data_IF_407195687134
#
_entry.id   IF_407195687134
#
_cell.length_a   1.000
_cell.length_b   1.000
_cell.length_c   1.000
_cell.angle_alpha   90.00
_cell.angle_beta   90.00
_cell.angle_gamma   90.00
#
_symmetry.space_group_name_H-M   'P 1'
#
loop_
_entity.id
_entity.type
_entity.pdbx_description
1 polymer ?
#
# COMPACT_ATOMS: atom_id res chain seq x y z
N UNK A 1 32.20 -3.78 -7.71
CA UNK A 1 31.72 -2.48 -7.95
C UNK A 1 30.31 -3.51 -7.40
N UNK A 2 29.67 -2.57 -6.04
CA UNK A 2 28.42 -2.97 -5.63
C UNK A 2 27.64 -2.69 -6.76
N UNK A 3 26.91 -3.72 -7.04
CA UNK A 3 25.50 -3.31 -7.42
C UNK A 3 24.53 -3.31 -6.34
N UNK A 4 24.62 -3.47 -5.45
CA UNK A 4 23.49 -3.40 -3.97
C UNK A 4 22.40 -2.33 -3.60
N UNK A 5 22.94 -1.07 -4.05
CA UNK A 5 22.04 -0.10 -3.65
C UNK A 5 21.59 0.47 -4.57
N UNK A 6 22.23 -0.10 -6.16
CA UNK A 6 21.10 0.28 -7.55
C UNK A 6 21.06 -0.73 -8.18
N UNK A 7 20.85 -1.98 -7.52
CA UNK A 7 20.25 -3.13 -8.16
C UNK A 7 18.97 -3.27 -8.51
N UNK A 8 18.47 -3.54 -9.39
CA UNK A 8 17.10 -3.46 -10.08
C UNK A 8 15.90 -3.80 -9.22
N UNK A 9 16.06 -4.99 -8.31
CA UNK A 9 14.96 -5.83 -7.81
C UNK A 9 15.02 -4.81 -6.32
N UNK A 10 15.71 -4.39 -6.14
CA UNK A 10 15.73 -3.53 -4.75
C UNK A 10 14.92 -2.07 -5.01
N UNK A 11 15.56 -1.76 -5.97
CA UNK A 11 14.83 -0.40 -6.62
C UNK A 11 12.91 -0.60 -6.61
N UNK A 12 13.06 -1.99 -7.18
CA UNK A 12 11.52 -2.30 -7.82
C UNK A 12 10.61 -2.52 -6.93
N UNK A 13 11.12 -3.17 -5.13
CA UNK A 13 10.98 -3.77 -3.99
C UNK A 13 10.53 -2.60 -3.32
N UNK A 14 11.26 -0.75 -3.31
CA UNK A 14 11.03 0.19 -2.85
C UNK A 14 9.68 0.62 -3.53
N UNK A 15 9.64 0.92 -5.09
CA UNK A 15 8.62 0.89 -5.39
C UNK A 15 7.01 0.36 -4.71
N UNK A 16 7.52 -0.90 -5.17
CA UNK A 16 6.46 -1.52 -4.49
C UNK A 16 6.15 -1.49 -3.14
N UNK A 17 6.52 -1.09 -2.32
CA UNK A 17 6.12 -0.69 -0.80
C UNK A 17 5.75 0.75 -0.70
N UNK A 18 6.20 1.58 -1.72
CA UNK A 18 5.43 3.06 -1.53
C UNK A 18 4.20 3.16 -2.19
N UNK A 19 3.83 2.52 -3.27
CA UNK A 19 2.76 1.73 -3.77
C UNK A 19 1.28 1.24 -2.51
N UNK A 20 2.13 0.58 -1.84
CA UNK A 20 1.23 -0.10 -0.88
C UNK A 20 1.64 1.31 0.42
N UNK A 21 2.29 1.56 0.34
CA UNK A 21 2.20 2.80 1.39
C UNK A 21 1.25 3.99 1.50
N UNK A 22 1.16 4.10 0.15
CA UNK A 22 -0.10 5.22 -1.00
C UNK A 22 -1.41 4.89 -0.25
N UNK A 23 -1.99 3.43 -0.75
CA UNK A 23 -2.99 3.06 -0.55
C UNK A 23 -3.13 2.96 1.60
N UNK A 24 -2.20 2.43 1.96
CA UNK A 24 -2.51 2.70 3.31
C UNK A 24 -2.74 4.25 3.78
N UNK A 25 -2.30 5.08 3.03
CA UNK A 25 -2.73 6.32 3.43
C UNK A 25 -3.74 6.76 2.90
N UNK A 26 -4.37 6.21 2.09
CA UNK A 26 -5.68 6.57 1.70
C UNK A 26 -6.60 6.18 2.31
N UNK A 27 -6.49 5.30 3.52
CA UNK A 27 -7.59 4.51 3.71
C UNK A 27 -7.54 5.05 5.54
N UNK A 28 -5.83 5.27 5.64
CA UNK A 28 -5.51 6.42 7.15
C UNK A 28 -6.57 7.52 7.08
N UNK A 29 -6.48 8.22 6.17
CA UNK A 29 -7.02 9.48 5.86
C UNK A 29 -9.00 9.05 5.71
N UNK A 30 -9.68 8.33 5.07
CA UNK A 30 -10.68 8.09 4.64
C UNK A 30 -10.77 7.30 6.56
N UNK A 31 -10.47 6.74 7.21
CA UNK A 31 -10.63 6.51 8.68
C UNK A 31 -10.75 7.62 9.65
N UNK A 32 -9.42 8.38 9.39
CA UNK A 32 -9.31 9.91 10.44
C UNK A 32 -10.72 10.80 10.04
N UNK A 33 -10.90 11.25 9.11
CA UNK A 33 -12.24 11.89 8.92
C UNK A 33 -13.42 11.18 9.19
N UNK A 34 -13.73 9.95 8.94
CA UNK A 34 -14.70 9.17 9.91
C UNK A 34 -14.69 9.57 10.82
N UNK A 35 -13.83 9.00 11.68
CA UNK A 35 -13.75 9.39 13.59
C UNK A 35 -13.87 10.68 13.82
N UNK A 36 -13.71 11.63 12.86
CA UNK A 36 -13.74 12.98 13.42
C UNK A 36 -15.15 13.29 13.51
N UNK A 37 -16.14 12.98 12.85
CA UNK A 37 -17.51 13.22 12.47
C UNK A 37 -18.25 12.70 13.95
N UNK A 38 -19.24 13.40 14.22
CA UNK A 38 -20.14 13.05 15.48
C UNK A 38 -20.90 11.86 15.57
N UNK A 39 -21.00 11.59 14.30
CA UNK A 39 -21.54 10.05 14.74
C UNK A 39 -21.01 9.63 13.20
N UNK A 40 -19.87 8.78 13.52
CA UNK A 40 -19.26 7.88 12.32
C UNK A 40 -20.15 6.76 12.23
N UNK A 41 -19.98 6.32 10.53
CA UNK A 41 -20.21 5.14 10.46
C UNK A 41 -19.52 3.66 10.73
N UNK A 42 -19.90 2.94 11.83
CA UNK A 42 -19.23 1.78 11.75
C UNK A 42 -18.97 0.55 10.44
N UNK A 43 -19.15 0.78 9.32
CA UNK A 43 -19.38 0.18 7.91
C UNK A 43 -17.76 0.82 7.40
N UNK A 44 -18.06 1.87 7.44
CA UNK A 44 -16.79 2.88 6.79
C UNK A 44 -15.97 3.01 7.48
N UNK A 45 -15.63 2.85 9.22
CA UNK A 45 -14.81 2.79 9.87
C UNK A 45 -14.01 1.11 9.74
N UNK A 46 -14.73 0.55 9.61
CA UNK A 46 -14.34 -0.88 9.43
C UNK A 46 -13.82 -1.44 8.04
N UNK A 47 -14.55 -1.63 7.52
CA UNK A 47 -13.45 -1.57 5.82
C UNK A 47 -12.95 -0.52 5.97
N UNK A 48 -12.48 0.51 6.45
CA UNK A 48 -11.36 1.36 6.10
C UNK A 48 -10.05 0.15 7.13
N UNK A 49 -10.19 0.14 8.10
CA UNK A 49 -9.51 -0.97 8.79
C UNK A 49 -8.77 -2.14 8.45
N UNK A 50 -9.85 -2.70 8.03
CA UNK A 50 -9.35 -3.95 7.31
C UNK A 50 -8.93 -3.83 6.01
N UNK A 51 -8.73 -2.77 5.33
CA UNK A 51 -8.22 -2.62 4.00
C UNK A 51 -6.89 -2.24 4.38
N UNK A 52 -6.18 -1.62 5.57
CA UNK A 52 -5.04 -1.49 6.51
C UNK A 52 -4.45 -2.11 6.45
N UNK A 53 -5.13 -3.26 7.11
CA UNK A 53 -4.41 -4.81 7.45
C UNK A 53 -4.32 -5.36 6.52
N UNK A 54 -5.33 -5.59 5.75
CA UNK A 54 -4.44 -6.27 4.60
C UNK A 54 -3.45 -6.00 4.11
N UNK A 55 -3.19 -5.00 3.26
CA UNK A 55 -2.44 -4.15 2.68
C UNK A 55 -1.40 -4.45 3.37
N UNK A 56 -1.18 -4.11 4.92
CA UNK A 56 0.19 -4.27 5.88
C UNK A 56 0.53 -5.69 5.70
N UNK A 57 -0.36 -6.46 6.23
CA UNK A 57 -0.02 -7.90 6.01
C UNK A 57 0.76 -8.40 4.09
N UNK A 58 0.25 -7.94 2.64
CA UNK A 58 0.64 -7.55 2.08
C UNK A 58 2.31 -7.24 1.81
N UNK A 59 2.26 -6.34 2.20
CA UNK A 59 3.72 -5.46 2.86
C UNK A 59 4.83 -6.47 3.06
N UNK A 60 4.44 -6.65 4.43
CA UNK A 60 4.87 -7.91 5.10
C UNK A 60 5.55 -9.20 5.23
N UNK A 61 4.59 -9.75 3.81
CA UNK A 61 4.68 -10.98 3.16
C UNK A 61 5.88 -11.19 2.25
N UNK A 62 6.34 -9.69 1.50
CA UNK A 62 6.46 -9.57 0.37
C UNK A 62 8.39 -9.56 0.62
N UNK A 63 9.13 -10.51 -0.46
CA UNK A 63 9.95 -10.86 -0.61
C UNK A 63 11.04 -10.00 -1.23
N UNK A 64 11.61 -9.21 -0.31
CA UNK A 64 12.88 -8.24 -1.23
C UNK A 64 13.35 -8.73 -2.58
N UNK A 65 13.64 -10.17 -2.63
CA UNK A 65 14.44 -10.96 -3.12
C UNK A 65 13.52 -11.38 -4.18
N UNK A 66 12.23 -11.45 -4.33
CA UNK A 66 11.55 -12.33 -5.09
C UNK A 66 10.52 -10.84 -6.19
N UNK A 67 11.49 -11.04 -7.17
CA UNK A 67 11.57 -10.26 -8.64
C UNK A 67 9.90 -10.66 -9.22
N UNK A 68 9.75 -11.64 -9.26
CA UNK A 68 8.43 -11.80 -9.95
C UNK A 68 7.13 -11.75 -8.68
N UNK A 69 7.59 -12.06 -7.29
CA UNK A 69 6.15 -11.37 -6.41
C UNK A 69 5.78 -9.95 -6.80
N UNK A 70 7.05 -9.24 -6.87
CA UNK A 70 7.66 -7.77 -6.38
C UNK A 70 6.65 -6.93 -7.74
N UNK A 71 6.80 -7.94 -8.90
CA UNK A 71 6.21 -6.63 -10.13
C UNK A 71 4.78 -7.51 -10.50
N UNK A 72 4.57 -8.30 -9.64
CA UNK A 72 2.95 -8.78 -9.84
C UNK A 72 2.12 -7.72 -9.19
N UNK A 73 2.96 -7.81 -7.79
CA UNK A 73 2.28 -6.39 -6.83
C UNK A 73 2.39 -5.69 -7.67
N UNK A 74 3.17 -4.39 -7.94
CA UNK A 74 3.19 -3.27 -8.65
C UNK A 74 2.34 -3.13 -9.64
N UNK A 75 2.00 -4.20 -10.31
CA UNK A 75 0.89 -4.50 -11.89
C UNK A 75 -0.30 -4.63 -11.46
N UNK A 76 -0.90 -4.98 -9.85
CA UNK A 76 -2.01 -4.79 -9.62
C UNK A 76 -2.60 -4.06 -8.68
N UNK A 77 -1.52 -3.17 -8.04
CA UNK A 77 -1.90 -2.13 -7.14
C UNK A 77 -1.45 -0.98 -7.31
N UNK A 78 -0.27 -1.05 -8.37
CA UNK A 78 0.49 0.10 -8.74
C UNK A 78 -1.53 1.11 -9.73
N UNK A 79 -1.61 0.89 -10.46
CA UNK A 79 -3.31 1.51 -10.79
C UNK A 79 -4.36 1.85 -9.90
N UNK A 80 -4.62 0.83 -8.68
CA UNK A 80 -5.07 1.19 -8.11
C UNK A 80 -4.84 2.25 -6.83
N UNK A 81 -3.18 2.46 -6.51
CA UNK A 81 -2.55 3.52 -5.12
C UNK A 81 -3.06 4.66 -6.55
N UNK A 82 -2.77 5.12 -7.67
CA UNK A 82 -2.69 6.35 -8.76
C UNK A 82 -4.29 6.74 -8.48
N UNK A 83 -5.48 5.76 -8.39
CA UNK A 83 -6.52 6.20 -8.51
C UNK A 83 -7.35 6.26 -7.38
N UNK A 84 -7.29 5.71 -6.39
CA UNK A 84 -7.32 6.18 -4.72
C UNK A 84 -6.64 7.43 -4.58
N UNK A 85 -5.49 7.95 -5.12
CA UNK A 85 -4.99 8.93 -4.72
C UNK A 85 -4.83 10.08 -5.34
N UNK A 86 -5.76 10.36 -6.54
CA UNK A 86 -6.01 10.87 -7.49
C UNK A 86 -6.81 11.95 -6.79
N UNK A 87 -6.35 13.27 -7.13
CA UNK A 87 -7.19 14.54 -6.48
C UNK A 87 -9.07 14.73 -7.40
#
# INVERSE_FOLDING_TARGET
MSSGLFNRTGVRYEVACEILGAIISHHAEVLGLENSKTISDPTVVVAAQAAISEINQLRGGLDPKDSAAIESLIAKYGPLARQLNKA
#
